data_IF_972384272616
#
_entry.id   IF_972384272616
#
_cell.length_a   1.000
_cell.length_b   1.000
_cell.length_c   1.000
_cell.angle_alpha   90.00
_cell.angle_beta   90.00
_cell.angle_gamma   90.00
#
_symmetry.space_group_name_H-M   'P 1'
#
loop_
_entity.id
_entity.type
_entity.pdbx_description
1 polymer ?
#
# COMPACT_ATOMS: atom_id res chain seq x y z
N UNK A 1 -28.95 6.93 10.97
CA UNK A 1 -27.32 6.33 10.98
C UNK A 1 -26.20 6.76 10.38
N UNK A 2 -25.28 6.77 11.28
CA UNK A 2 -24.09 7.80 10.53
C UNK A 2 -23.21 6.97 9.58
N UNK A 3 -23.11 7.19 8.32
CA UNK A 3 -22.09 6.04 7.50
C UNK A 3 -20.86 5.80 8.22
N UNK A 4 -20.84 4.78 8.09
CA UNK A 4 -18.89 4.22 8.72
C UNK A 4 -17.89 4.82 8.25
N UNK A 5 -16.78 4.80 8.68
CA UNK A 5 -14.62 5.34 8.35
C UNK A 5 -14.52 4.55 7.30
N UNK A 6 -13.85 4.52 6.26
CA UNK A 6 -13.29 4.67 5.60
C UNK A 6 -12.02 4.47 5.53
N UNK A 7 -10.92 3.70 5.71
CA UNK A 7 -9.55 3.45 5.15
C UNK A 7 -8.73 2.52 3.95
N UNK A 8 -8.29 3.84 3.41
CA UNK A 8 -7.70 3.43 1.84
C UNK A 8 -6.02 2.74 2.16
N UNK A 9 -6.00 1.59 1.92
CA UNK A 9 -4.46 1.26 1.59
C UNK A 9 -4.01 0.62 0.50
N UNK A 10 -2.71 0.09 0.55
CA UNK A 10 -2.26 -0.51 -0.36
C UNK A 10 -1.60 -1.79 -0.31
N UNK A 11 -1.71 -3.10 -0.39
CA UNK A 11 -1.07 -4.22 0.22
C UNK A 11 -0.55 -4.97 -0.93
N UNK A 12 -0.05 -4.19 -2.35
CA UNK A 12 0.86 -4.39 -2.93
C UNK A 12 1.32 -3.23 -3.96
N UNK A 13 2.57 -3.65 -4.59
CA UNK A 13 3.20 -1.94 -4.77
C UNK A 13 4.10 -2.29 -6.37
N UNK A 14 3.93 -1.15 -7.50
CA UNK A 14 5.09 -1.32 -8.45
C UNK A 14 6.49 -1.04 -7.81
N UNK A 15 7.43 -1.70 -7.86
CA UNK A 15 8.49 -0.93 -7.03
C UNK A 15 10.16 -1.14 -7.65
N UNK A 16 11.59 -0.34 -7.42
CA UNK A 16 12.39 -0.85 -7.68
C UNK A 16 13.05 -2.39 -8.13
N UNK A 17 11.99 -3.34 -7.21
CA UNK A 17 12.33 -5.21 -7.13
C UNK A 17 11.49 -5.51 -8.02
N UNK A 18 10.27 -4.97 -8.62
CA UNK A 18 9.59 -5.41 -9.06
C UNK A 18 8.07 -4.87 -8.71
N UNK A 19 6.68 -6.49 -8.66
CA UNK A 19 5.97 -6.16 -7.88
C UNK A 19 6.01 -6.93 -6.22
N UNK A 20 6.19 -6.01 -5.07
CA UNK A 20 6.32 -6.19 -3.92
C UNK A 20 4.77 -6.58 -3.21
N UNK A 21 4.75 -7.60 -3.34
CA UNK A 21 3.36 -8.04 -1.80
C UNK A 21 3.55 -8.13 -0.65
N UNK A 22 2.59 -7.64 -0.25
CA UNK A 22 2.26 -7.57 1.73
C UNK A 22 1.22 -7.96 1.65
N UNK A 23 0.37 -8.61 0.82
CA UNK A 23 -1.34 -9.00 0.75
C UNK A 23 -1.44 -10.20 1.98
N UNK A 24 -0.44 -10.76 2.76
CA UNK A 24 -0.10 -11.35 4.06
C UNK A 24 -0.64 -10.76 5.28
N UNK A 25 -0.25 -9.27 5.13
CA UNK A 25 -0.63 -8.31 6.26
C UNK A 25 -2.32 -7.66 5.91
N UNK A 26 -2.76 -8.06 4.99
CA UNK A 26 -4.17 -7.23 4.58
C UNK A 26 -5.39 -8.15 5.58
N UNK A 27 -5.34 -9.42 5.69
CA UNK A 27 -6.58 -10.15 7.18
C UNK A 27 -5.76 -9.26 8.08
N UNK A 28 -7.01 -9.11 9.17
CA UNK A 28 -6.68 -9.36 10.69
C UNK A 28 -6.12 -10.70 11.22
N UNK A 29 -5.45 -10.58 12.31
CA UNK A 29 -4.94 -11.88 13.20
C UNK A 29 -5.80 -12.75 13.12
N UNK A 30 -5.15 -14.02 12.82
CA UNK A 30 -6.19 -15.24 12.96
C UNK A 30 -7.52 -15.26 13.65
N UNK A 31 -7.17 -14.73 15.58
CA UNK A 31 -7.49 -14.93 16.34
C UNK A 31 -8.90 -14.07 16.00
N UNK A 32 -8.38 -12.89 15.49
CA UNK A 32 -9.83 -11.84 14.65
C UNK A 32 -10.71 -12.92 13.16
N UNK A 33 -9.89 -13.16 12.89
CA UNK A 33 -10.21 -13.58 11.59
C UNK A 33 -11.38 -14.82 11.63
N UNK A 34 -12.79 -14.52 11.19
CA UNK A 34 -13.79 -15.42 11.02
C UNK A 34 -13.85 -16.12 10.03
N UNK A 35 -13.58 -15.05 8.66
CA UNK A 35 -13.88 -15.62 6.72
C UNK A 35 -13.19 -14.78 6.36
N UNK A 36 -12.25 -15.70 5.52
CA UNK A 36 -11.21 -15.33 4.39
C UNK A 36 -11.61 -15.38 3.26
N UNK A 37 -12.36 -14.57 2.30
CA UNK A 37 -12.83 -15.06 1.20
C UNK A 37 -11.66 -14.78 -0.26
N UNK A 38 -10.95 -15.47 -1.09
CA UNK A 38 -10.23 -15.36 -1.77
C UNK A 38 -11.64 -15.62 -3.28
N UNK A 39 -11.24 -14.33 -3.85
CA UNK A 39 -12.04 -14.12 -5.22
C UNK A 39 -11.40 -14.26 -6.45
N UNK A 40 -11.20 -15.40 -7.13
CA UNK A 40 -10.74 -15.59 -8.21
C UNK A 40 -10.95 -15.56 -9.57
N UNK A 41 -10.80 -14.94 -10.66
CA UNK A 41 -11.50 -15.56 -11.86
C UNK A 41 -10.61 -14.36 -13.03
N UNK A 42 -10.74 -14.12 -14.40
CA UNK A 42 -10.18 -13.74 -15.35
C UNK A 42 -10.40 -11.74 -15.01
N UNK A 43 -9.33 -11.27 -15.85
CA UNK A 43 -10.17 -9.93 -16.28
C UNK A 43 -11.17 -9.23 -16.44
N UNK A 44 -11.56 -7.96 -15.82
CA UNK A 44 -12.87 -7.64 -16.00
C UNK A 44 -14.17 -8.18 -15.68
N UNK A 45 -13.89 -9.68 -14.82
CA UNK A 45 -15.36 -10.40 -14.47
C UNK A 45 -15.63 -9.62 -13.02
N UNK A 46 -15.19 -8.71 -12.72
CA UNK A 46 -16.45 -8.07 -11.80
C UNK A 46 -15.49 -8.25 -10.09
N UNK A 47 -14.60 -8.50 -10.23
CA UNK A 47 -13.76 -8.65 -8.57
C UNK A 47 -13.76 -7.14 -7.97
N UNK A 48 -13.30 -6.47 -8.11
CA UNK A 48 -13.63 -4.89 -7.73
C UNK A 48 -14.80 -4.74 -7.76
N UNK A 49 -15.67 -4.41 -8.36
CA UNK A 49 -16.79 -4.02 -8.30
C UNK A 49 -17.74 -5.29 -7.18
N UNK A 50 -17.59 -6.52 -6.89
CA UNK A 50 -18.05 -7.58 -6.43
C UNK A 50 -17.83 -6.82 -4.29
N UNK A 51 -16.26 -6.58 -4.54
CA UNK A 51 -15.45 -5.96 -3.32
C UNK A 51 -16.58 -4.40 -2.56
N UNK A 52 -16.53 -3.85 -4.00
CA UNK A 52 -16.98 -2.42 -3.52
C UNK A 52 -18.57 -2.27 -3.22
N UNK A 53 -19.37 -3.21 -3.45
CA UNK A 53 -20.70 -3.16 -3.26
C UNK A 53 -20.85 -3.78 -1.90
N UNK A 54 -20.11 -5.08 -1.34
CA UNK A 54 -20.20 -5.49 0.11
C UNK A 54 -19.65 -4.35 0.91
N UNK A 55 -18.64 -3.50 0.23
CA UNK A 55 -17.79 -2.46 1.68
C UNK A 55 -19.37 -1.27 1.47
N UNK A 56 -19.76 -1.07 0.41
CA UNK A 56 -20.71 0.20 0.18
C UNK A 56 -21.91 -0.40 0.98
N UNK A 57 -22.46 -1.37 1.16
CA UNK A 57 -23.66 -1.74 2.81
C UNK A 57 -23.06 -2.11 3.47
N UNK A 58 -21.63 -2.21 3.73
CA UNK A 58 -21.62 -2.05 5.50
C UNK A 58 -21.53 -1.06 5.81
N UNK A 59 -20.98 0.13 5.16
CA UNK A 59 -20.87 1.21 5.26
C UNK A 59 -22.01 2.13 5.60
N UNK A 60 -22.73 1.85 4.75
CA UNK A 60 -24.06 2.29 4.91
C UNK A 60 -24.90 1.36 6.40
N UNK A 61 -24.44 0.57 6.61
CA UNK A 61 -25.17 -0.09 7.86
C UNK A 61 -23.96 1.05 9.53
N UNK A 62 -23.16 1.87 8.92
CA UNK A 62 -23.03 2.61 9.71
C UNK A 62 -21.19 1.98 10.43
N UNK A 63 -20.58 0.96 9.73
CA UNK A 63 -19.72 0.30 10.23
C UNK A 63 -18.43 0.58 9.41
N UNK A 64 -17.24 0.57 10.15
CA UNK A 64 -16.12 0.81 9.22
C UNK A 64 -15.82 -0.34 8.06
N UNK A 65 -14.81 0.17 7.16
CA UNK A 65 -14.10 -0.92 6.53
C UNK A 65 -12.56 -0.27 5.80
N UNK A 66 -12.40 -1.40 5.73
CA UNK A 66 -10.39 -0.64 4.58
C UNK A 66 -10.67 -1.33 3.65
N UNK A 67 -10.78 -0.22 2.53
CA UNK A 67 -10.85 -0.68 0.63
C UNK A 67 -8.78 -0.61 0.88
N UNK A 68 -8.53 -1.78 0.40
CA UNK A 68 -6.49 -2.08 -0.29
C UNK A 68 -7.15 -1.84 -2.15
N UNK A 69 -6.44 -0.89 -2.36
CA UNK A 69 -6.36 -0.67 -4.03
C UNK A 69 -5.08 -1.55 -4.35
N UNK A 70 -5.82 -1.62 -5.95
CA UNK A 70 -5.30 -2.14 -6.91
C UNK A 70 -3.57 -1.35 -7.28
N UNK A 71 -2.21 -1.60 -7.38
CA UNK A 71 -1.38 0.01 -7.36
C UNK A 71 -1.48 -0.52 -9.05
N UNK A 72 -1.92 -1.33 -9.71
CA UNK A 72 -2.42 -1.45 -11.42
C UNK A 72 -3.45 -0.66 -11.71
N UNK A 73 -4.46 -0.33 -11.22
CA UNK A 73 -5.65 -0.33 -11.67
C UNK A 73 -6.27 0.58 -10.38
N UNK A 74 -6.55 2.13 -10.71
CA UNK A 74 -6.56 3.03 -9.77
C UNK A 74 -7.78 3.16 -9.04
N UNK A 75 -8.57 2.59 -10.38
CA UNK A 75 -10.17 2.38 -10.22
C UNK A 75 -10.39 1.17 -9.03
N UNK A 76 -9.59 0.12 -9.15
CA UNK A 76 -9.77 -1.57 -8.77
C UNK A 76 -9.40 -1.47 -7.15
N UNK A 77 -10.09 -2.36 -6.42
CA UNK A 77 -9.69 -2.91 -5.05
C UNK A 77 -8.90 -4.62 -5.52
N UNK A 78 -8.08 -4.68 -4.65
CA UNK A 78 -7.44 -5.84 -4.38
C UNK A 78 -8.12 -6.76 -3.42
N UNK A 79 -8.54 -5.68 -2.67
CA UNK A 79 -8.88 -6.28 -1.09
C UNK A 79 -10.45 -5.31 -0.03
N UNK A 80 -10.84 -6.26 0.50
CA UNK A 80 -11.47 -5.36 1.52
C UNK A 80 -11.67 -5.88 2.81
N UNK A 81 -11.29 -4.93 4.11
CA UNK A 81 -11.74 -6.00 5.21
C UNK A 81 -12.94 -5.23 6.45
N UNK A 82 -13.42 -5.49 6.85
CA UNK A 82 -14.50 -5.90 7.58
C UNK A 82 -14.35 -6.10 9.30
N UNK A 83 -13.36 -5.21 9.98
CA UNK A 83 -13.03 -5.36 10.88
C UNK A 83 -13.71 -6.11 12.30
N UNK A 84 -14.89 -5.14 11.89
CA UNK A 84 -15.77 -5.30 13.16
C UNK A 84 -16.50 -7.10 13.46
N UNK A 85 -16.68 -7.34 11.53
CA UNK A 85 -17.19 -9.25 11.25
C UNK A 85 -15.91 -10.16 11.34
N UNK A 86 -14.57 -9.62 11.76
CA UNK A 86 -13.92 -10.10 11.60
C UNK A 86 -13.74 -11.07 9.76
N UNK A 87 -14.19 -10.32 9.07
CA UNK A 87 -13.87 -10.96 7.58
C UNK A 87 -13.25 -10.11 6.73
N UNK A 88 -13.10 -10.59 6.13
CA UNK A 88 -11.66 -10.41 4.28
C UNK A 88 -12.29 -10.83 3.31
N UNK A 89 -12.35 -10.30 2.28
CA UNK A 89 -12.06 -10.44 0.66
C UNK A 89 -10.29 -10.00 -0.20
N UNK A 90 -10.13 -10.62 -1.07
CA UNK A 90 -8.97 -10.33 -1.67
C UNK A 90 -9.31 -11.07 -2.85
N UNK A 91 -8.95 -10.40 -4.19
CA UNK A 91 -8.75 -10.93 -5.39
C UNK A 91 -6.92 -11.73 -5.37
N UNK A 92 -7.50 -13.28 -5.51
CA UNK A 92 -6.39 -14.33 -5.28
C UNK A 92 -5.72 -14.72 -6.70
N UNK A 93 -6.05 -13.52 -7.78
CA UNK A 93 -5.38 -13.56 -9.31
C UNK A 93 -4.01 -13.34 -9.01
N UNK A 94 -2.94 -14.20 -10.20
CA UNK A 94 -1.99 -13.20 -10.85
C UNK A 94 -1.95 -11.61 -10.89
N UNK A 95 -0.68 -11.31 -10.47
CA UNK A 95 0.12 -11.19 -9.77
C UNK A 95 0.42 -11.82 -8.39
N UNK A 96 -0.59 -11.88 -7.78
CA UNK A 96 -1.11 -12.08 -6.06
C UNK A 96 -1.47 -12.97 -6.17
N UNK A 97 -1.21 -14.33 -6.61
CA UNK A 97 -1.78 -15.17 -6.17
C UNK A 97 -2.01 -15.96 -5.01
N UNK A 98 -2.99 -15.90 -4.73
CA UNK A 98 -3.50 -16.62 -3.08
C UNK A 98 -4.26 -17.12 -2.75
N UNK A 99 -3.18 -18.77 -2.15
CA UNK A 99 -4.28 -20.20 -2.08
C UNK A 99 -4.60 -20.58 -0.32
N UNK A 100 -6.04 -20.95 0.00
CA UNK A 100 -6.42 -20.89 1.61
C UNK A 100 -5.11 -21.85 2.19
N UNK A 101 -5.20 -21.24 3.32
CA UNK A 101 -4.04 -21.80 4.39
C UNK A 101 -5.18 -22.66 5.40
N UNK A 102 -6.21 -22.56 5.32
CA UNK A 102 -7.10 -22.93 6.78
C UNK A 102 -8.15 -23.61 5.58
N UNK A 103 -8.43 -24.23 4.77
CA UNK A 103 -9.55 -24.16 3.36
C UNK A 103 -10.53 -24.82 4.41
N UNK A 104 -12.25 -23.95 4.20
CA UNK A 104 -13.22 -24.12 4.76
C UNK A 104 -13.78 -23.77 6.12
N UNK A 105 -12.66 -24.10 7.16
CA UNK A 105 -12.52 -23.14 8.33
C UNK A 105 -12.58 -21.50 8.39
N UNK A 106 -11.45 -21.05 7.66
CA UNK A 106 -11.28 -19.81 7.46
C UNK A 106 -11.52 -19.37 5.96
N UNK A 107 -10.43 -19.64 5.38
CA UNK A 107 -10.79 -19.55 3.70
C UNK A 107 -11.79 -19.94 2.78
N UNK A 108 -11.81 -19.09 1.85
CA UNK A 108 -13.10 -19.97 1.13
C UNK A 108 -13.06 -19.31 -0.33
N UNK A 109 -13.12 -20.05 -1.72
CA UNK A 109 -12.90 -19.52 -2.61
C UNK A 109 -13.77 -19.42 -3.20
N UNK A 110 -14.18 -17.75 -3.65
CA UNK A 110 -15.13 -17.47 -4.57
C UNK A 110 -14.71 -17.46 -6.21
N UNK A 111 -14.97 -18.38 -6.97
CA UNK A 111 -14.71 -18.76 -8.12
C UNK A 111 -15.56 -17.82 -9.12
N UNK A 112 -15.56 -16.44 -9.72
CA UNK A 112 -15.83 -15.74 -10.72
C UNK A 112 -16.13 -16.55 -11.82
N UNK A 113 -14.70 -17.47 -12.40
CA UNK A 113 -14.61 -18.19 -13.74
C UNK A 113 -15.99 -19.06 -13.84
N UNK A 114 -16.88 -19.86 -12.88
CA UNK A 114 -18.01 -20.43 -13.18
C UNK A 114 -19.30 -19.84 -13.94
N UNK A 115 -19.18 -18.32 -14.07
CA UNK A 115 -19.88 -17.76 -14.52
C UNK A 115 -19.72 -17.22 -15.94
N UNK A 116 -18.87 -17.69 -17.01
CA UNK A 116 -17.87 -17.21 -18.39
C UNK A 116 -18.80 -18.25 -19.39
N UNK A 117 -18.80 -17.56 -20.67
CA UNK A 117 -19.02 -18.52 -21.97
C UNK A 117 -17.79 -18.85 -21.92
N UNK A 118 -16.92 -20.34 -21.50
CA UNK A 118 -15.96 -20.36 -22.03
C UNK A 118 -15.93 -20.99 -23.46
N UNK A 119 -17.13 -21.24 -24.23
CA UNK A 119 -16.92 -21.20 -25.41
C UNK A 119 -16.86 -19.73 -26.80
N UNK A 120 -16.81 -18.63 -25.68
CA UNK A 120 -17.21 -17.38 -26.41
C UNK A 120 -15.65 -17.02 -26.57
N UNK A 121 -15.02 -17.38 -25.08
CA UNK A 121 -14.01 -16.62 -24.80
C UNK A 121 -12.58 -17.52 -25.79
N UNK A 122 -13.13 -19.12 -25.86
CA UNK A 122 -11.89 -19.67 -26.49
C UNK A 122 -11.69 -19.37 -28.17
N UNK A 123 -12.65 -18.63 -28.86
CA UNK A 123 -12.45 -18.15 -29.99
C UNK A 123 -11.65 -16.86 -30.11
N UNK A 124 -11.30 -15.92 -29.41
CA UNK A 124 -10.28 -14.71 -28.66
C UNK A 124 -9.20 -15.30 -28.03
N UNK A 125 -8.91 -17.06 -28.07
CA UNK A 125 -8.00 -17.61 -26.93
C UNK A 125 -6.32 -16.95 -27.61
N UNK A 126 -5.69 -16.39 -28.73
CA UNK A 126 -4.87 -15.90 -29.33
C UNK A 126 -4.60 -14.97 -28.89
N UNK A 127 -5.83 -13.81 -29.02
CA UNK A 127 -5.68 -12.33 -28.92
C UNK A 127 -5.65 -12.56 -27.51
N UNK A 128 -6.15 -12.71 -26.20
CA UNK A 128 -6.09 -12.89 -25.24
C UNK A 128 -4.75 -12.84 -24.52
N UNK A 129 -3.83 -14.16 -25.26
CA UNK A 129 -2.77 -14.88 -24.73
C UNK A 129 -1.93 -13.63 -24.85
N UNK A 130 -1.85 -13.53 -26.44
CA UNK A 130 -0.90 -12.06 -26.79
C UNK A 130 -0.97 -10.74 -26.24
N UNK A 131 -2.12 -10.19 -25.50
CA UNK A 131 -2.46 -9.19 -24.41
C UNK A 131 -2.05 -9.52 -23.34
N UNK A 132 -2.04 -10.45 -22.34
CA UNK A 132 -1.47 -11.00 -21.46
C UNK A 132 0.43 -11.14 -21.69
N UNK A 133 0.67 -11.54 -22.47
CA UNK A 133 1.91 -11.64 -22.88
C UNK A 133 2.68 -10.52 -23.11
N UNK A 134 1.46 -9.30 -23.89
CA UNK A 134 2.03 -7.74 -23.40
C UNK A 134 1.98 -7.33 -22.23
N UNK A 135 1.01 -7.21 -21.53
CA UNK A 135 1.34 -6.70 -20.30
C UNK A 135 2.09 -7.40 -19.47
N UNK A 136 2.56 -8.77 -19.16
CA UNK A 136 4.13 -8.89 -18.68
C UNK A 136 5.00 -8.01 -19.47
N UNK A 137 5.04 -7.82 -20.37
CA UNK A 137 6.26 -7.36 -21.45
C UNK A 137 6.49 -5.89 -20.51
N UNK A 138 5.08 -5.13 -20.71
CA UNK A 138 4.60 -3.57 -20.37
C UNK A 138 5.46 -3.32 -18.76
N UNK A 139 5.17 -4.40 -17.79
CA UNK A 139 5.22 -4.30 -16.50
C UNK A 139 7.35 -5.04 -16.15
N UNK A 140 7.48 -5.73 -17.01
CA UNK A 140 8.66 -5.82 -17.03
C UNK A 140 9.43 -4.68 -17.58
N UNK A 141 8.99 -3.96 -18.70
CA UNK A 141 9.78 -2.29 -19.01
C UNK A 141 9.84 -1.48 -18.04
N UNK A 142 8.64 -1.55 -16.87
CA UNK A 142 8.14 -0.26 -16.24
C UNK A 142 9.40 -0.29 -14.74
N UNK A 143 9.28 -1.93 -14.34
CA UNK A 143 10.28 -2.39 -13.21
C UNK A 143 11.40 -2.09 -13.52
N UNK A 144 12.07 -2.38 -14.53
CA UNK A 144 13.19 -1.82 -15.52
C UNK A 144 13.82 -0.52 -15.31
N UNK A 145 12.77 0.25 -15.35
CA UNK A 145 12.62 1.68 -15.20
C UNK A 145 12.50 2.34 -13.62
N UNK A 146 12.11 1.76 -12.74
CA UNK A 146 11.76 1.72 -11.42
C UNK A 146 13.43 1.41 -11.06
N UNK A 147 13.76 0.15 -11.53
CA UNK A 147 15.42 0.31 -11.23
C UNK A 147 15.93 0.95 -11.15
N UNK A 148 16.47 1.68 -12.47
CA UNK A 148 16.97 2.75 -12.76
C UNK A 148 16.82 3.90 -11.66
N UNK A 149 15.41 4.59 -11.85
CA UNK A 149 15.31 5.27 -11.22
C UNK A 149 15.52 5.27 -9.60
N UNK A 150 15.51 4.12 -8.85
CA UNK A 150 16.47 4.02 -7.66
C UNK A 150 17.94 4.23 -8.11
N UNK A 151 18.34 3.83 -8.49
CA UNK A 151 20.37 4.05 -8.83
C UNK A 151 20.23 5.73 -8.53
N UNK A 152 19.43 6.20 -9.44
CA UNK A 152 19.51 7.88 -9.94
C UNK A 152 19.43 8.15 -8.04
N UNK A 153 17.77 8.43 -7.39
CA UNK A 153 17.93 8.45 -6.43
C UNK A 153 18.74 7.83 -5.21
N UNK A 154 19.14 6.89 -4.94
CA UNK A 154 20.51 6.70 -4.35
C UNK A 154 21.78 7.94 -4.75
N UNK A 155 22.01 7.95 -5.90
CA UNK A 155 23.54 9.17 -5.93
C UNK A 155 22.83 10.43 -5.60
N UNK A 156 21.25 10.80 -5.59
CA UNK A 156 20.50 11.99 -5.22
C UNK A 156 20.81 11.79 -3.84
N UNK A 157 20.88 11.17 -3.00
CA UNK A 157 20.78 10.80 -1.40
C UNK A 157 22.60 10.71 -1.27
N UNK A 158 23.12 10.16 -1.82
CA UNK A 158 24.90 10.36 -1.42
C UNK A 158 25.21 11.45 -1.28
N UNK A 159 24.70 12.42 -1.86
CA UNK A 159 24.92 13.82 -1.65
C UNK A 159 24.82 14.68 -0.30
N UNK A 160 23.74 13.76 0.62
CA UNK A 160 23.46 14.18 1.99
C UNK A 160 24.31 13.29 2.78
N UNK A 161 25.28 12.02 2.73
CA UNK A 161 25.33 11.03 3.11
C UNK A 161 27.67 12.12 3.61
N UNK A 162 27.57 12.46 2.36
CA UNK A 162 29.20 12.88 2.38
C UNK A 162 29.62 13.78 3.39
N UNK A 163 30.97 13.17 3.83
CA UNK A 163 31.79 13.83 5.46
C UNK A 163 31.41 15.44 5.43
N UNK A 164 30.17 15.58 7.01
CA UNK A 164 30.09 16.63 7.46
C UNK A 164 28.77 17.82 6.24
N UNK A 165 28.11 17.60 5.44
CA UNK A 165 26.89 17.85 5.18
C UNK A 165 25.94 17.66 6.26
N UNK A 166 25.95 15.87 6.95
CA UNK A 166 24.58 15.79 8.01
C UNK A 166 25.51 16.26 8.74
N UNK A 167 24.70 16.39 10.15
CA UNK A 167 25.35 16.21 11.38
C UNK A 167 24.18 15.26 12.18
N UNK A 168 24.72 14.06 11.75
CA UNK A 168 24.12 12.36 12.42
C UNK A 168 23.95 12.67 13.53
N UNK A 169 25.22 13.40 14.85
CA UNK A 169 24.95 13.47 16.38
C UNK A 169 23.52 14.07 16.17
N UNK A 170 23.59 16.02 15.78
CA UNK A 170 22.22 16.12 15.78
C UNK A 170 20.56 14.98 15.49
N UNK A 171 20.84 14.36 14.22
CA UNK A 171 20.08 13.55 14.12
C UNK A 171 19.61 12.36 15.27
N UNK A 172 20.89 11.60 15.59
CA UNK A 172 20.59 10.71 16.60
C UNK A 172 19.91 11.24 18.14
N UNK A 173 20.52 12.89 18.24
CA UNK A 173 19.80 13.11 19.17
C UNK A 173 17.99 13.57 18.97
N UNK A 174 17.74 13.97 18.27
CA UNK A 174 16.24 13.98 17.84
C UNK A 174 15.63 12.91 17.71
N UNK A 175 16.69 11.57 17.29
CA UNK A 175 15.51 10.52 17.41
C UNK A 175 15.29 9.83 19.07
N UNK A 176 16.58 10.10 19.90
CA UNK A 176 16.10 10.12 21.12
C UNK A 176 15.10 10.82 21.72
N UNK A 177 14.65 12.09 21.51
CA UNK A 177 13.88 13.03 21.96
C UNK A 177 12.44 12.37 21.49
N UNK A 178 11.88 12.24 20.31
CA UNK A 178 11.26 11.47 19.85
C UNK A 178 10.61 10.47 20.50
N UNK A 179 11.69 9.64 20.69
CA UNK A 179 11.58 8.32 21.55
C UNK A 179 11.41 8.66 22.97
N UNK A 180 11.57 9.33 23.20
CA UNK A 180 11.64 9.37 24.72
C UNK A 180 9.95 10.46 24.65
N UNK A 181 9.37 11.49 24.51
CA UNK A 181 8.08 11.81 23.89
C UNK A 181 7.04 10.55 23.79
N UNK A 182 7.70 10.34 22.93
CA UNK A 182 6.65 9.62 22.09
C UNK A 182 6.31 7.91 23.36
N UNK A 183 7.41 7.55 23.85
CA UNK A 183 7.08 6.49 25.15
C UNK A 183 7.48 6.89 26.58
N UNK A 184 7.55 8.32 26.89
CA UNK A 184 7.53 8.39 28.13
C UNK A 184 6.93 7.74 29.20
N UNK A 185 6.11 7.51 28.66
CA UNK A 185 4.71 6.82 30.12
C UNK A 185 4.36 5.14 29.17
N UNK A 186 5.32 4.67 28.34
CA UNK A 186 5.07 3.20 28.21
C UNK A 186 6.50 2.44 29.02
N UNK A 187 5.22 1.18 29.13
CA UNK A 187 6.01 -0.01 29.47
C UNK A 187 5.87 -1.25 28.45
N UNK A 188 6.79 -2.19 29.18
CA UNK A 188 6.58 -3.16 28.30
C UNK A 188 5.35 -3.96 28.26
N UNK A 189 4.65 -4.39 27.54
CA UNK A 189 3.07 -4.75 27.50
C UNK A 189 3.04 -5.96 28.12
N UNK A 190 4.31 -6.62 27.73
CA UNK A 190 4.23 -8.43 28.26
C UNK A 190 3.97 -8.96 27.29
N UNK A 191 3.13 -8.77 25.82
CA UNK A 191 2.97 -9.52 24.55
C UNK A 191 4.46 -9.30 23.61
N UNK A 192 4.18 -10.25 22.81
CA UNK A 192 5.17 -10.00 21.25
C UNK A 192 4.64 -9.03 20.78
N UNK A 193 5.01 -8.01 20.09
CA UNK A 193 4.62 -7.17 19.23
C UNK A 193 3.69 -7.49 17.88
N UNK A 194 3.03 -7.15 16.91
CA UNK A 194 2.35 -7.40 16.15
C UNK A 194 2.68 -6.22 15.06
N UNK A 195 3.76 -6.47 14.50
CA UNK A 195 3.17 -5.55 13.01
C UNK A 195 3.39 -6.21 12.00
N UNK A 196 2.44 -4.80 11.68
CA UNK A 196 0.96 -5.00 10.04
C UNK A 196 1.76 -4.52 8.85
N UNK A 197 2.40 -4.86 7.94
CA UNK A 197 2.97 -4.22 6.77
C UNK A 197 2.55 -3.79 5.96
N UNK A 198 2.11 -2.75 5.28
CA UNK A 198 1.10 -2.18 3.65
C UNK A 198 2.34 -0.98 3.22
N UNK A 199 1.09 -0.34 2.04
CA UNK A 199 1.40 0.68 1.64
C UNK A 199 0.68 1.71 1.76
N UNK A 200 1.36 3.09 2.09
CA UNK A 200 -0.16 4.35 2.23
C UNK A 200 0.17 5.13 0.66
N UNK A 201 0.97 4.89 -0.41
CA UNK A 201 1.80 5.37 -1.24
C UNK A 201 2.04 4.37 -2.45
N UNK A 202 1.18 4.39 -3.36
CA UNK A 202 1.92 3.21 -4.58
C UNK A 202 1.62 3.86 -5.83
N UNK A 203 3.13 3.39 -6.42
CA UNK A 203 3.30 3.90 -8.28
C UNK A 203 2.39 3.28 -8.84
N UNK A 204 1.24 4.25 -9.52
CA UNK A 204 0.19 3.70 -10.27
C UNK A 204 0.49 3.82 -11.73
N UNK A 205 -0.77 3.77 -12.60
CA UNK A 205 -0.73 4.40 -13.56
C UNK A 205 -1.12 5.90 -13.90
N UNK A 206 -2.24 6.64 -12.74
CA UNK A 206 -2.35 8.07 -13.08
C UNK A 206 -0.81 8.76 -11.71
N UNK A 207 0.50 7.97 -11.85
CA UNK A 207 1.55 8.23 -11.07
C UNK A 207 1.65 8.18 -9.44
N UNK A 208 2.17 9.03 -8.66
CA UNK A 208 2.20 8.13 -7.42
C UNK A 208 0.54 8.81 -6.70
N UNK A 209 -0.02 7.32 -5.89
CA UNK A 209 -1.29 8.20 -5.21
C UNK A 209 -1.24 7.67 -3.80
N UNK A 210 -1.42 8.52 -3.09
CA UNK A 210 -1.30 8.41 -1.50
C UNK A 210 -2.45 8.35 -0.74
N UNK A 211 -2.81 7.84 0.66
CA UNK A 211 -3.37 7.65 0.63
C UNK A 211 -3.65 7.83 2.42
N UNK A 212 -2.38 8.50 2.64
CA UNK A 212 -1.83 8.19 3.96
C UNK A 212 -2.89 9.33 4.64
N UNK A 213 -3.95 10.79 4.41
CA UNK A 213 -5.08 11.04 5.26
C UNK A 213 -5.88 10.09 5.71
N UNK A 214 -6.27 9.17 4.78
CA UNK A 214 -7.06 8.49 5.70
C UNK A 214 -6.41 7.47 6.64
N UNK A 215 -5.04 7.25 6.68
CA UNK A 215 -4.46 6.66 7.70
C UNK A 215 -4.60 6.91 8.88
N UNK A 216 -4.10 8.40 8.79
CA UNK A 216 -3.78 9.01 10.19
C UNK A 216 -4.82 9.58 10.70
N UNK A 217 -6.12 9.85 9.72
CA UNK A 217 -7.44 10.43 10.24
C UNK A 217 -7.41 10.07 11.75
N UNK A 218 -7.79 10.68 12.79
CA UNK A 218 -8.27 10.25 13.90
C UNK A 218 -7.10 9.91 14.86
N UNK A 219 -5.82 9.88 13.86
CA UNK A 219 -4.55 9.77 15.27
C UNK A 219 -4.28 10.98 16.01
N UNK A 220 -4.28 11.28 16.82
CA UNK A 220 -4.57 12.33 18.73
C UNK A 220 -2.99 12.79 18.43
N UNK A 221 -1.58 12.29 18.07
CA UNK A 221 -0.51 12.73 18.43
C UNK A 221 0.23 12.44 17.01
N UNK A 222 0.78 13.36 16.01
CA UNK A 222 1.16 13.41 14.82
C UNK A 222 2.56 13.91 14.47
N UNK A 223 3.92 13.14 14.16
CA UNK A 223 5.20 13.58 14.16
C UNK A 223 5.28 13.55 12.93
N UNK A 224 5.31 14.37 12.05
CA UNK A 224 5.80 14.96 10.66
C UNK A 224 6.96 15.42 10.53
N UNK A 225 7.75 14.58 9.79
CA UNK A 225 9.42 14.42 9.41
C UNK A 225 9.27 15.04 7.69
N UNK A 226 9.74 16.08 7.81
CA UNK A 226 10.22 17.26 6.50
C UNK A 226 11.71 17.26 6.58
N UNK A 227 11.84 17.00 5.10
CA UNK A 227 13.22 16.98 4.62
C UNK A 227 14.15 16.57 3.50
N UNK A 228 15.05 16.63 2.58
CA UNK A 228 15.38 16.15 1.32
C UNK A 228 15.06 14.21 1.57
N UNK A 229 15.44 13.53 0.73
CA UNK A 229 15.95 11.93 0.59
C UNK A 229 17.13 12.11 1.15
N UNK A 230 17.72 10.93 1.98
CA UNK A 230 18.71 10.83 2.38
C UNK A 230 19.28 11.90 3.86
N UNK A 231 18.62 12.46 4.35
CA UNK A 231 18.42 13.15 5.80
C UNK A 231 18.03 12.93 6.73
N UNK A 232 18.06 11.06 6.91
CA UNK A 232 17.75 10.58 8.09
C UNK A 232 16.42 9.94 8.40
N UNK A 233 15.06 11.07 7.91
CA UNK A 233 14.20 10.32 8.19
C UNK A 233 13.34 8.64 8.05
N UNK A 234 14.23 7.95 7.36
CA UNK A 234 13.42 6.77 7.47
C UNK A 234 15.29 5.95 8.85
N UNK A 235 15.62 6.28 9.00
CA UNK A 235 16.17 6.24 10.58
C UNK A 235 15.56 6.32 11.88
N UNK A 236 14.87 7.48 11.29
CA UNK A 236 14.19 8.10 12.44
C UNK A 236 12.65 6.83 12.96
N UNK A 237 12.23 6.67 11.67
CA UNK A 237 10.82 6.15 11.51
C UNK A 237 11.51 4.69 11.87
N UNK A 238 12.33 4.12 11.69
CA UNK A 238 12.75 2.56 12.08
C UNK A 238 13.10 2.29 13.39
N UNK A 239 13.61 3.47 14.36
CA UNK A 239 13.92 3.48 15.72
C UNK A 239 12.38 3.34 16.23
N UNK A 240 11.42 4.17 15.86
CA UNK A 240 10.22 4.42 16.28
C UNK A 240 9.39 3.14 16.38
N UNK A 241 9.31 2.30 15.04
CA UNK A 241 8.84 1.14 15.00
C UNK A 241 9.64 -0.31 15.51
N UNK A 242 11.01 -0.41 15.89
CA UNK A 242 11.98 -1.14 16.67
C UNK A 242 11.50 -0.47 18.12
N UNK A 243 11.51 0.45 18.65
CA UNK A 243 11.41 0.95 20.06
C UNK A 243 9.70 0.22 20.52
N UNK A 244 8.55 0.32 19.49
CA UNK A 244 7.37 0.00 19.73
C UNK A 244 7.35 -1.72 20.19
N UNK A 245 8.33 -2.19 18.97
CA UNK A 245 8.28 -4.07 19.13
C UNK A 245 8.90 -3.77 20.27
N UNK A 246 9.83 -3.56 20.80
CA UNK A 246 10.57 -3.40 21.81
C UNK A 246 9.58 -3.64 22.89
N UNK A 247 8.47 -2.43 22.90
CA UNK A 247 7.42 -2.50 24.14
C UNK A 247 6.48 -3.26 24.17
N UNK A 248 6.52 -4.26 23.31
CA UNK A 248 5.34 -5.49 22.81
C UNK A 248 3.60 -4.73 22.27
N UNK A 249 4.06 -3.38 21.75
CA UNK A 249 3.02 -3.12 20.95
C UNK A 249 3.16 -2.66 19.57
N UNK A 250 1.79 -2.89 19.33
CA UNK A 250 1.29 -3.23 17.90
C UNK A 250 1.52 -1.77 16.94
N UNK A 251 1.91 -2.28 15.81
CA UNK A 251 2.05 -0.69 14.52
C UNK A 251 2.04 -1.35 13.39
N UNK A 252 1.52 -0.05 13.02
CA UNK A 252 1.15 -0.54 11.38
C UNK A 252 2.65 0.17 11.18
N UNK A 253 3.13 -0.16 9.98
CA UNK A 253 4.83 -0.06 9.11
C UNK A 253 4.18 0.09 7.53
N UNK A 254 4.35 1.41 7.38
CA UNK A 254 4.22 1.94 5.78
C UNK A 254 5.38 1.69 5.16
N UNK A 255 5.50 1.00 3.98
CA UNK A 255 6.86 1.28 3.62
C UNK A 255 7.09 2.16 2.19
N UNK A 256 8.47 2.25 1.73
CA UNK A 256 8.40 2.97 0.57
C UNK A 256 7.86 2.36 -0.80
N UNK A 257 7.17 2.96 -1.47
CA UNK A 257 6.79 2.69 -3.08
C UNK A 257 7.56 2.04 -3.50
N UNK A 258 9.02 3.33 -4.01
CA UNK A 258 10.05 2.56 -4.82
C UNK A 258 11.05 1.87 -4.23
N UNK A 259 11.17 2.04 -2.67
CA UNK A 259 12.33 0.69 -2.05
C UNK A 259 11.34 0.29 -0.81
N UNK A 260 10.99 -0.87 -0.96
CA UNK A 260 10.02 -1.54 0.19
C UNK A 260 10.41 -1.82 1.40
N UNK A 261 12.20 -2.06 1.24
CA UNK A 261 13.02 -1.94 2.41
C UNK A 261 13.08 -0.46 3.08
N UNK A 262 12.64 0.22 3.01
CA UNK A 262 12.38 1.78 3.53
C UNK A 262 10.94 2.00 3.94
N UNK A 263 10.95 2.43 5.43
CA UNK A 263 9.60 2.79 5.94
C UNK A 263 9.56 3.92 5.54
N UNK A 264 8.46 4.50 5.16
CA UNK A 264 8.13 6.15 5.29
C UNK A 264 6.96 6.44 6.42
N UNK A 265 5.86 5.95 7.29
CA UNK A 265 5.28 5.90 8.24
C UNK A 265 5.42 4.30 9.27
N UNK A 266 4.89 5.13 10.21
CA UNK A 266 4.55 4.72 12.03
C UNK A 266 3.18 4.62 12.39
N UNK A 267 2.19 3.55 12.17
CA UNK A 267 1.33 4.15 13.12
C UNK A 267 1.08 3.20 14.65
N UNK A 268 0.78 3.80 15.70
CA UNK A 268 1.00 3.25 16.99
C UNK A 268 -0.27 3.37 17.60
N UNK A 269 -1.57 2.58 17.39
CA UNK A 269 -2.90 2.44 17.43
C UNK A 269 -2.73 2.68 18.95
N UNK A 270 -2.63 1.98 19.74
CA UNK A 270 -2.50 1.56 21.26
C UNK A 270 -2.18 3.59 21.77
N UNK A 271 -0.95 4.14 21.73
CA UNK A 271 -0.50 5.64 21.90
C UNK A 271 -1.66 6.83 21.17
N UNK A 272 -2.33 6.06 20.38
CA UNK A 272 -2.66 7.06 19.04
C UNK A 272 -2.01 7.93 18.58
N UNK A 273 -0.46 7.73 18.09
CA UNK A 273 0.64 8.34 17.86
C UNK A 273 0.71 8.16 16.43
N UNK A 274 1.15 8.89 15.48
CA UNK A 274 1.77 8.58 14.41
C UNK A 274 3.18 9.38 13.54
N UNK A 275 4.38 8.36 13.13
CA UNK A 275 5.67 9.52 12.80
C UNK A 275 4.91 9.11 11.19
N UNK A 276 5.48 10.25 10.55
CA UNK A 276 4.91 10.44 9.24
C UNK A 276 6.00 11.09 8.39
N UNK A 277 6.89 9.95 7.27
CA UNK A 277 7.52 10.79 6.11
C UNK A 277 6.90 11.78 6.01
N UNK A 278 6.56 13.36 5.86
CA UNK A 278 6.43 14.28 5.26
C UNK A 278 6.86 14.92 4.05
N UNK A 279 7.57 14.27 3.32
CA UNK A 279 8.09 14.86 1.69
C UNK A 279 7.03 13.97 0.58
N UNK A 280 7.21 14.47 -0.71
CA UNK A 280 6.55 13.95 -1.99
C UNK A 280 7.13 12.66 -2.02
N UNK A 281 6.68 11.78 -2.66
CA UNK A 281 5.09 11.36 -3.04
C UNK A 281 4.07 11.22 -2.09
N UNK A 282 4.46 11.36 -0.65
CA UNK A 282 3.13 11.70 0.04
C UNK A 282 2.59 12.74 0.47
N UNK A 283 1.40 12.39 0.26
CA UNK A 283 0.23 13.95 0.19
C UNK A 283 -0.10 13.88 1.73
N UNK A 284 0.15 15.11 2.33
CA UNK A 284 -0.06 15.38 3.51
C UNK A 284 0.26 16.63 3.79
N UNK A 285 -0.90 17.04 4.65
CA UNK A 285 -0.53 18.43 4.85
C UNK A 285 -0.35 18.76 6.92
N UNK A 286 0.35 19.10 7.14
CA UNK A 286 0.46 19.27 8.74
C UNK A 286 -0.86 20.20 9.13
N UNK A 287 -1.66 19.84 9.97
CA UNK A 287 -2.25 19.83 11.30
C UNK A 287 -1.90 20.68 12.04
N UNK A 288 -2.89 22.18 12.50
CA UNK A 288 -2.32 22.82 13.31
C UNK A 288 -1.62 22.53 15.07
N UNK A 289 -2.37 21.05 15.19
CA UNK A 289 -1.45 20.49 16.47
C UNK A 289 -0.50 19.03 16.17
N UNK A 290 0.00 19.24 15.24
CA UNK A 290 1.11 18.45 14.82
C UNK A 290 2.33 18.91 14.81
N UNK A 291 3.75 17.67 15.32
CA UNK A 291 4.98 17.98 15.21
C UNK A 291 5.45 17.91 14.43
N UNK A 292 5.85 19.36 13.75
CA UNK A 292 6.55 19.46 12.26
C UNK A 292 8.36 19.27 12.38
N UNK A 293 8.77 18.32 12.21
CA UNK A 293 10.52 18.37 12.90
C UNK A 293 11.24 18.45 11.12
N UNK A 294 11.69 19.27 10.82
CA UNK A 294 12.91 19.64 9.69
C UNK A 294 13.80 18.82 10.09
N UNK A 295 14.24 17.93 9.13
CA UNK A 295 16.09 17.38 9.01
C UNK A 295 16.57 18.29 8.53
N UNK A 296 16.35 19.67 7.51
CA UNK A 296 17.02 20.32 6.94
C UNK A 296 17.86 21.38 8.07
N UNK A 297 17.47 21.40 9.57
CA UNK A 297 18.19 22.03 10.25
C UNK A 297 19.78 21.55 10.48
N UNK A 298 20.00 19.99 10.40
CA UNK A 298 20.79 19.15 10.16
C UNK A 298 22.09 19.60 9.41
N UNK A 299 21.77 19.73 7.69
CA UNK A 299 22.58 20.42 7.04
C UNK A 299 23.62 21.34 6.91
N UNK A 300 24.61 21.27 6.96
CA UNK A 300 25.40 22.10 6.73
C UNK A 300 25.60 22.74 5.05
N UNK A 301 24.50 23.52 5.08
CA UNK A 301 24.24 24.24 3.24
C UNK A 301 25.55 24.84 2.32
N UNK A 302 26.84 24.91 3.11
CA UNK A 302 27.88 25.20 2.43
C UNK A 302 28.46 24.06 2.17
N UNK A 303 28.77 22.99 2.40
CA UNK A 303 29.24 22.16 2.11
C UNK A 303 28.38 20.84 0.93
N UNK A 304 27.39 21.35 1.71
CA UNK A 304 26.14 20.69 0.58
C UNK A 304 26.51 21.32 -0.99
N UNK A 305 26.63 22.77 -1.06
CA UNK A 305 26.75 23.38 -2.38
C UNK A 305 27.85 22.62 -3.36
N UNK A 306 29.02 22.41 -3.02
CA UNK A 306 29.87 21.12 -3.77
C UNK A 306 29.16 20.25 -4.59
N UNK A 307 28.13 19.64 -3.89
CA UNK A 307 27.55 18.39 -4.44
C UNK A 307 26.01 18.67 -5.44
N UNK A 308 25.84 20.37 -5.45
CA UNK A 308 24.58 20.50 -5.81
C UNK A 308 24.59 20.06 -7.60
N UNK A 309 25.30 20.66 -8.40
CA UNK A 309 25.43 20.04 -9.49
C UNK A 309 25.12 18.58 -10.21
N UNK A 310 26.12 17.65 -9.18
CA UNK A 310 25.88 16.42 -9.41
C UNK A 310 24.41 15.55 -8.97
N UNK A 311 24.16 16.38 -7.48
CA UNK A 311 22.53 16.25 -7.02
C UNK A 311 21.45 16.23 -7.88
N UNK A 312 21.54 17.35 -8.80
CA UNK A 312 20.32 17.99 -9.61
C UNK A 312 20.48 17.26 -10.84
N UNK A 313 21.71 17.09 -11.48
CA UNK A 313 21.97 16.03 -12.71
C UNK A 313 21.19 14.35 -12.40
N UNK A 314 21.81 14.22 -10.83
CA UNK A 314 21.26 12.96 -10.39
C UNK A 314 19.46 12.85 -10.19
N UNK A 315 19.08 14.01 -9.95
CA UNK A 315 17.52 13.95 -9.65
C UNK A 315 16.30 14.01 -11.09
N UNK A 316 17.22 15.13 -11.71
CA UNK A 316 16.72 14.80 -13.13
C UNK A 316 16.63 13.36 -13.66
N UNK A 317 17.40 13.04 -13.75
CA UNK A 317 18.01 11.56 -14.37
C UNK A 317 16.63 10.49 -13.73
N UNK A 318 16.84 10.38 -12.09
CA UNK A 318 15.68 9.88 -11.45
C UNK A 318 14.00 10.05 -12.17
N UNK A 319 14.15 11.97 -12.24
CA UNK A 319 12.82 12.11 -12.60
C UNK A 319 11.86 11.55 -14.16
N UNK A 320 13.13 11.33 -14.99
CA UNK A 320 13.05 11.03 -16.01
C UNK A 320 12.77 9.29 -16.23
N UNK A 321 13.51 8.25 -15.55
CA UNK A 321 13.40 7.34 -15.53
C UNK A 321 12.06 6.76 -14.62
N UNK A 322 11.66 7.81 -13.40
CA UNK A 322 10.34 7.58 -12.93
C UNK A 322 9.44 7.49 -13.92
N UNK A 323 9.50 8.93 -14.67
CA UNK A 323 8.28 8.95 -15.60
C UNK A 323 7.90 8.24 -16.15
N UNK A 324 9.26 7.43 -17.46
CA UNK A 324 8.80 6.37 -17.82
C UNK A 324 8.32 4.96 -17.50
N UNK A 325 9.14 4.90 -15.95
CA UNK A 325 8.37 3.83 -15.55
C UNK A 325 6.47 3.81 -15.53
N UNK A 326 6.13 5.13 -15.20
CA UNK A 326 4.19 5.59 -14.95
C UNK A 326 3.92 5.37 -16.47
N UNK A 327 4.70 6.12 -17.39
CA UNK A 327 4.31 5.03 -19.18
C UNK A 327 4.27 3.82 -19.39
N UNK A 328 5.08 3.60 -19.09
CA UNK A 328 4.55 1.74 -18.98
C UNK A 328 4.22 1.21 -18.38
N UNK A 329 3.56 1.56 -16.73
CA UNK A 329 2.22 1.06 -16.00
C UNK A 329 1.12 1.24 -16.74
N UNK A 330 1.03 3.15 -17.00
CA UNK A 330 -0.16 3.41 -17.79
C UNK A 330 -0.70 2.27 -19.12
N UNK A 331 0.57 2.41 -19.83
CA UNK A 331 0.17 1.25 -21.17
C UNK A 331 -0.05 -0.37 -20.83
N UNK A 332 0.38 -0.55 -19.82
CA UNK A 332 -0.10 -1.99 -19.17
C UNK A 332 -1.32 -1.85 -18.50
N UNK A 333 -1.88 -0.52 -18.02
CA UNK A 333 -3.91 -0.56 -17.39
C UNK A 333 -4.36 -0.43 -18.62
N UNK A 334 -3.75 0.31 -19.88
CA UNK A 334 -4.84 0.40 -21.36
C UNK A 334 -4.67 -1.06 -21.94
N UNK A 335 -3.58 -1.89 -21.91
CA UNK A 335 -3.80 -3.55 -22.47
C UNK A 335 -4.34 -4.05 -21.70
N UNK A 336 -4.88 -3.94 -20.40
CA UNK A 336 -5.71 -4.73 -19.53
C UNK A 336 -6.94 -4.22 -19.92
N UNK A 337 -7.44 -3.13 -19.84
CA UNK A 337 -8.69 -3.10 -20.29
C UNK A 337 -9.47 -3.43 -21.57
N UNK A 338 -7.97 -3.27 -22.29
CA UNK A 338 -8.57 -4.22 -24.00
C UNK A 338 -8.50 -5.44 -23.46
N UNK A 339 -7.86 -6.00 -22.83
CA UNK A 339 -8.03 -7.29 -22.36
C UNK A 339 -9.54 -7.56 -21.87
N UNK A 340 -9.89 -7.27 -21.03
CA UNK A 340 -11.42 -7.15 -20.20
C UNK A 340 -12.34 -7.28 -21.31
N UNK A 341 -12.13 -6.14 -22.53
CA UNK A 341 -12.95 -6.16 -23.51
C UNK A 341 -13.49 -7.79 -23.80
N UNK A 342 -12.83 -8.83 -23.91
CA UNK A 342 -12.75 -9.89 -24.35
C UNK A 342 -13.52 -10.92 -23.36
N UNK A 343 -13.47 -10.45 -22.02
CA UNK A 343 -13.98 -11.37 -21.26
C UNK A 343 -15.58 -10.58 -20.60
N UNK A 344 -15.67 -9.37 -20.35
CA UNK A 344 -16.83 -8.73 -20.15
C UNK A 344 -18.31 -9.30 -21.02
N UNK A 345 -18.47 -9.60 -22.18
CA UNK A 345 -19.18 -9.97 -23.40
C UNK A 345 -19.22 -11.32 -22.77
N UNK A 346 -18.80 -12.41 -22.03
CA UNK A 346 -18.49 -13.45 -22.01
C UNK A 346 -19.43 -13.92 -20.50
N UNK A 347 -19.76 -12.73 -19.67
CA UNK A 347 -19.72 -13.01 -18.07
C UNK A 347 -21.12 -13.06 -17.81
N UNK A 348 -22.15 -13.76 -16.99
CA UNK A 348 -23.51 -13.54 -16.45
C UNK A 348 -22.89 -12.97 -14.99
N UNK A 349 -23.24 -11.43 -15.66
CA UNK A 349 -22.84 -10.69 -14.32
C UNK A 349 -24.51 -10.44 -13.48
N UNK A 350 -25.37 -11.15 -13.86
CA UNK A 350 -26.60 -11.18 -12.91
C UNK A 350 -26.55 -12.52 -11.67
N UNK A 351 -25.92 -14.00 -12.12
CA UNK A 351 -25.47 -14.55 -11.50
C UNK A 351 -24.29 -14.31 -10.31
N UNK A 352 -23.24 -13.26 -11.01
CA UNK A 352 -22.73 -12.83 -10.34
C UNK A 352 -23.13 -11.65 -8.82
N UNK A 353 -24.47 -11.22 -9.35
CA UNK A 353 -24.68 -10.25 -8.42
C UNK A 353 -25.73 -11.14 -7.54
N UNK A 354 -26.54 -12.06 -7.53
CA UNK A 354 -27.20 -13.05 -6.86
C UNK A 354 -25.81 -13.47 -5.76
N UNK A 355 -25.21 -13.93 -5.99
CA UNK A 355 -23.91 -14.58 -5.76
C UNK A 355 -23.39 -13.95 -4.72
N UNK A 356 -23.28 -12.72 -5.09
CA UNK A 356 -22.43 -11.71 -4.38
C UNK A 356 -23.74 -11.49 -3.05
N UNK A 357 -25.35 -11.26 -2.93
CA UNK A 357 -25.95 -11.25 -2.26
C UNK A 357 -25.74 -12.20 -1.47
N UNK A 358 -26.17 -13.51 -1.74
CA UNK A 358 -25.49 -14.94 -0.81
C UNK A 358 -24.69 -14.25 0.07
N UNK A 359 -23.43 -14.11 -0.41
CA UNK A 359 -22.09 -13.87 0.18
C UNK A 359 -22.46 -12.58 1.25
N UNK A 360 -23.28 -11.68 0.84
CA UNK A 360 -23.27 -10.53 2.02
C UNK A 360 -24.52 -11.01 3.11
N UNK A 361 -25.57 -11.79 2.87
CA UNK A 361 -26.29 -12.71 3.89
C UNK A 361 -25.60 -12.88 4.46
N UNK A 362 -24.63 -14.18 4.32
CA UNK A 362 -23.86 -14.93 5.00
C UNK A 362 -22.60 -14.16 5.99
N UNK A 363 -22.37 -13.53 5.08
CA UNK A 363 -21.52 -12.92 6.35
C UNK A 363 -21.75 -12.02 7.44
N UNK A 364 -23.56 -11.04 7.16
CA UNK A 364 -24.28 -10.71 8.46
C UNK A 364 -24.40 -11.37 9.38
N UNK A 365 -24.52 -13.01 9.28
CA UNK A 365 -24.89 -13.55 9.76
C UNK A 365 -24.22 -14.37 10.63
N UNK A 366 -22.46 -13.48 10.51
CA UNK A 366 -21.67 -14.21 11.64
C UNK A 366 -21.73 -13.39 12.66
N UNK A 367 -22.28 -12.54 12.94
CA UNK A 367 -22.76 -11.87 13.89
C UNK A 367 -24.20 -12.15 14.69
N UNK A 368 -24.66 -13.19 14.53
CA UNK A 368 -25.39 -13.84 15.17
C UNK A 368 -24.95 -15.19 16.05
#
# INVERSE_FOLDING_TARGET
MTRGKIRHLFPGNNTSIGFFSLYQYMPPPLENLKRYFIIKGGPGVGKSTFMKAIAETILNMGHDVELHHCSSDNASLDGVVIPFLGVAFVDGTAPHSIDPKIPGAVEEIINLGDFWNAAGLQKDRVQIAAAISENGRLFRRAYSHLAVAKIFHDEYESAFSEPGVMDWKAVDRETLEILGDIFSSSSHSGLQSVQRHLFATAITPDGPQSHLDSIVSGIRKRYVISGESGTGKTTILRQVANRAALLGLATEVFHCALEPAKIDHVVIPELGTAVINGSIPHTYTPEKDDIVISTERFLNRHKLAAFGAEAADAWQRYEDAFAAAITFIARAKQNHDLLENYYIPNMDFKAISDLREQIMRRILSLNQ
#
